data_IF_655306027474
#
_entry.id   IF_655306027474
#
_cell.length_a   1.000
_cell.length_b   1.000
_cell.length_c   1.000
_cell.angle_alpha   90.00
_cell.angle_beta   90.00
_cell.angle_gamma   90.00
#
_symmetry.space_group_name_H-M   'P 1'
#
loop_
_entity.id
_entity.type
_entity.pdbx_description
1 polymer ?
#
# COMPACT_ATOMS: atom_id res chain seq x y z
N UNK A 1 55.53 -9.82 -90.09
CA UNK A 1 54.94 -10.13 -88.74
C UNK A 1 53.98 -9.64 -88.29
N UNK A 2 52.66 -9.01 -88.51
CA UNK A 2 51.97 -7.83 -87.91
C UNK A 2 51.41 -8.59 -86.86
N UNK A 3 51.93 -8.86 -85.37
CA UNK A 3 51.80 -9.06 -84.39
C UNK A 3 50.02 -8.29 -83.82
N UNK A 4 48.95 -9.27 -83.96
CA UNK A 4 48.11 -8.61 -83.44
C UNK A 4 47.73 -8.76 -81.83
N UNK A 5 47.29 -8.06 -80.91
CA UNK A 5 47.77 -7.76 -79.34
C UNK A 5 46.44 -7.38 -79.09
N UNK A 6 45.75 -8.39 -78.54
CA UNK A 6 44.70 -8.73 -77.53
C UNK A 6 44.62 -8.23 -76.43
N UNK A 7 44.09 -7.01 -76.47
CA UNK A 7 43.88 -6.54 -74.39
C UNK A 7 42.62 -7.17 -73.97
N UNK A 8 42.60 -8.25 -72.89
CA UNK A 8 41.46 -8.33 -71.98
C UNK A 8 42.10 -7.26 -70.66
N UNK A 9 40.72 -6.71 -70.26
CA UNK A 9 40.60 -6.03 -69.23
C UNK A 9 39.89 -6.64 -67.89
N UNK A 10 39.78 -6.72 -66.79
CA UNK A 10 39.23 -7.45 -65.32
C UNK A 10 39.19 -6.32 -64.57
N UNK A 11 38.10 -6.44 -63.95
CA UNK A 11 37.77 -5.25 -63.04
C UNK A 11 37.87 -6.02 -62.07
N UNK A 12 38.50 -5.28 -60.64
CA UNK A 12 38.94 -5.78 -59.70
C UNK A 12 38.52 -4.95 -58.68
N UNK A 13 37.28 -5.28 -58.01
CA UNK A 13 36.61 -4.34 -57.12
C UNK A 13 37.24 -4.79 -55.26
N UNK A 14 37.77 -3.22 -54.94
CA UNK A 14 38.31 -3.55 -53.44
C UNK A 14 37.31 -3.07 -52.56
N UNK A 15 37.11 -3.97 -51.30
CA UNK A 15 36.19 -3.15 -50.23
C UNK A 15 37.09 -2.99 -49.40
N UNK A 16 36.43 -1.66 -48.64
CA UNK A 16 37.14 -1.65 -47.32
C UNK A 16 36.57 -1.89 -45.93
N UNK A 17 37.05 -2.32 -45.02
CA UNK A 17 36.41 -3.18 -43.93
C UNK A 17 35.64 -2.05 -43.98
N UNK A 18 34.40 -2.60 -42.67
CA UNK A 18 33.48 -1.47 -41.91
C UNK A 18 33.83 -1.79 -40.21
N UNK A 19 33.42 -0.39 -39.37
CA UNK A 19 32.87 -0.63 -38.25
C UNK A 19 31.69 -0.60 -38.13
N UNK A 20 31.24 -1.51 -36.86
CA UNK A 20 29.88 -1.70 -36.71
C UNK A 20 29.69 -0.53 -35.44
N UNK A 21 28.45 -0.08 -35.03
CA UNK A 21 27.94 0.83 -34.37
C UNK A 21 26.60 -0.22 -33.69
N UNK A 22 26.71 -0.46 -32.23
CA UNK A 22 25.68 -1.29 -31.71
C UNK A 22 25.00 -0.43 -30.74
N UNK A 23 23.65 0.32 -30.17
CA UNK A 23 23.70 0.88 -29.36
C UNK A 23 23.21 0.23 -27.74
N UNK A 24 23.68 1.06 -27.05
CA UNK A 24 23.73 0.20 -25.48
C UNK A 24 22.29 -0.73 -25.71
N UNK A 25 22.15 -1.75 -24.35
CA UNK A 25 21.41 -2.65 -24.29
C UNK A 25 20.18 -1.77 -23.04
N UNK A 26 18.91 -2.24 -22.44
CA UNK A 26 17.93 -1.72 -22.38
C UNK A 26 17.50 -2.24 -20.84
N UNK A 27 16.70 -2.04 -19.71
CA UNK A 27 16.03 -2.62 -18.83
C UNK A 27 15.20 -2.46 -18.75
N UNK A 28 14.41 -3.66 -18.85
CA UNK A 28 12.64 -3.99 -19.02
C UNK A 28 12.19 -4.36 -17.66
N UNK A 29 10.81 -4.70 -17.17
CA UNK A 29 10.18 -5.26 -16.64
C UNK A 29 9.66 -6.38 -17.88
N UNK A 30 9.56 -8.02 -16.67
CA UNK A 30 9.35 -8.98 -17.09
C UNK A 30 8.07 -8.83 -18.28
N UNK A 31 8.14 -9.03 -19.42
CA UNK A 31 6.57 -8.96 -20.44
C UNK A 31 6.94 -7.71 -21.18
N UNK A 32 7.22 -6.54 -21.14
CA UNK A 32 7.90 -5.50 -22.15
C UNK A 32 8.70 -5.63 -23.30
N UNK A 33 9.34 -4.99 -23.95
CA UNK A 33 10.05 -5.28 -25.39
C UNK A 33 10.62 -3.78 -25.71
N UNK A 34 12.04 -4.05 -26.13
CA UNK A 34 12.97 -2.97 -26.30
C UNK A 34 12.89 -3.13 -28.16
N UNK A 35 13.77 -2.29 -28.62
CA UNK A 35 14.73 -2.09 -29.97
C UNK A 35 15.95 -2.00 -30.08
N UNK A 36 16.38 -3.51 -30.08
CA UNK A 36 18.23 -3.03 -30.61
C UNK A 36 18.34 -2.65 -31.46
N UNK A 37 19.14 -2.12 -31.65
CA UNK A 37 20.19 -1.43 -33.03
C UNK A 37 21.34 -1.40 -33.60
N UNK A 38 21.72 -1.68 -34.69
CA UNK A 38 23.38 -1.94 -34.96
C UNK A 38 22.78 -1.45 -36.25
N UNK A 39 23.90 -0.67 -36.96
CA UNK A 39 24.49 -0.03 -38.10
C UNK A 39 25.80 -0.34 -38.63
N UNK A 40 26.58 0.11 -39.32
CA UNK A 40 27.42 0.13 -40.64
C UNK A 40 27.81 -0.97 -41.17
N UNK A 41 27.31 -2.46 -41.43
CA UNK A 41 27.10 -3.70 -42.24
C UNK A 41 25.91 -3.50 -42.80
N UNK A 42 26.25 -4.08 -44.22
CA UNK A 42 24.59 -4.62 -45.36
C UNK A 42 24.15 -5.89 -44.89
N UNK A 43 24.12 -6.50 -44.03
CA UNK A 43 23.63 -7.50 -43.20
C UNK A 43 23.95 -7.90 -41.98
N UNK A 44 22.47 -8.16 -41.40
CA UNK A 44 22.77 -8.58 -39.97
C UNK A 44 22.34 -9.82 -39.33
N UNK A 45 22.88 -10.32 -38.29
CA UNK A 45 22.20 -11.37 -37.80
C UNK A 45 22.64 -11.48 -36.13
N UNK A 46 21.65 -11.53 -35.32
CA UNK A 46 21.43 -11.67 -33.84
C UNK A 46 21.36 -12.92 -33.56
N UNK A 47 22.00 -13.20 -31.92
CA UNK A 47 22.10 -14.24 -31.69
C UNK A 47 22.30 -13.91 -29.69
N UNK A 48 21.28 -14.75 -29.00
CA UNK A 48 20.12 -16.17 -29.43
C UNK A 48 19.37 -15.18 -30.45
N UNK A 49 18.50 -15.89 -31.20
CA UNK A 49 17.34 -15.17 -31.85
C UNK A 49 16.17 -15.63 -30.99
N UNK A 50 16.21 -15.95 -30.24
CA UNK A 50 14.92 -16.39 -28.85
C UNK A 50 14.82 -15.21 -28.34
N UNK A 51 13.50 -14.44 -28.34
CA UNK A 51 12.99 -13.14 -27.95
C UNK A 51 13.07 -11.75 -29.00
N UNK A 52 13.38 -12.29 -30.00
CA UNK A 52 13.88 -11.12 -31.24
C UNK A 52 12.52 -11.57 -32.23
N UNK A 53 11.86 -10.38 -32.56
CA UNK A 53 10.79 -10.32 -33.62
C UNK A 53 11.53 -10.53 -35.14
N UNK A 54 13.03 -10.72 -35.09
CA UNK A 54 13.33 -10.22 -36.74
C UNK A 54 15.11 -10.67 -36.42
N UNK A 55 15.83 -11.47 -36.39
CA UNK A 55 17.18 -11.57 -35.46
C UNK A 55 18.12 -10.97 -36.81
N UNK A 56 17.02 -10.98 -38.41
CA UNK A 56 18.20 -10.49 -39.39
C UNK A 56 17.94 -8.86 -39.90
N UNK A 57 17.06 -8.70 -39.00
CA UNK A 57 17.02 -7.36 -38.74
C UNK A 57 18.12 -5.76 -38.15
N UNK A 58 18.68 -4.91 -38.65
CA UNK A 58 19.41 -3.49 -38.10
C UNK A 58 18.55 -3.37 -36.86
N UNK A 59 17.31 -3.64 -36.47
CA UNK A 59 16.72 -2.91 -35.46
C UNK A 59 15.78 -4.03 -34.91
N UNK A 60 15.97 -4.93 -34.53
CA UNK A 60 14.50 -5.90 -34.18
C UNK A 60 14.32 -5.68 -32.71
N UNK A 61 12.95 -5.75 -32.68
CA UNK A 61 12.46 -5.56 -31.13
C UNK A 61 12.65 -6.58 -30.30
N UNK A 62 12.97 -6.71 -29.27
CA UNK A 62 13.56 -7.94 -28.27
C UNK A 62 12.92 -7.91 -27.20
N UNK A 63 11.83 -9.17 -26.68
CA UNK A 63 11.23 -9.07 -25.55
C UNK A 63 11.90 -10.58 -24.89
N UNK A 64 12.53 -10.34 -24.42
CA UNK A 64 13.27 -11.58 -23.39
C UNK A 64 13.01 -12.24 -22.49
N UNK A 65 12.52 -13.25 -22.16
CA UNK A 65 11.68 -13.48 -20.48
C UNK A 65 12.85 -13.51 -19.24
N UNK A 66 13.94 -13.51 -20.00
CA UNK A 66 14.95 -13.36 -18.85
C UNK A 66 16.28 -12.28 -19.16
N UNK A 67 17.17 -11.61 -18.50
CA UNK A 67 18.19 -10.89 -18.54
C UNK A 67 18.69 -11.64 -20.04
N UNK A 68 19.27 -11.02 -20.85
CA UNK A 68 19.68 -11.72 -22.03
C UNK A 68 20.82 -10.82 -22.62
N UNK A 69 21.95 -11.25 -22.66
CA UNK A 69 23.02 -10.47 -23.88
C UNK A 69 22.52 -10.94 -25.39
N UNK A 70 22.77 -10.63 -26.36
CA UNK A 70 22.53 -10.61 -27.75
C UNK A 70 23.91 -9.61 -28.61
N UNK A 71 24.21 -10.74 -29.01
CA UNK A 71 25.15 -10.81 -29.87
C UNK A 71 25.11 -10.46 -31.49
N UNK A 72 25.28 -9.07 -32.14
CA UNK A 72 25.01 -9.25 -33.26
C UNK A 72 26.85 -9.32 -34.67
N UNK A 73 26.48 -10.28 -35.50
CA UNK A 73 27.15 -9.95 -36.67
C UNK A 73 26.80 -9.69 -37.39
N UNK A 74 27.35 -8.24 -38.27
CA UNK A 74 27.60 -7.95 -38.96
C UNK A 74 28.43 -8.37 -40.45
N UNK A 75 28.01 -8.16 -41.77
CA UNK A 75 28.28 -9.10 -42.72
C UNK A 75 28.62 -8.11 -43.82
N UNK A 76 29.53 -7.22 -44.48
CA UNK A 76 29.39 -6.52 -45.88
C UNK A 76 28.31 -7.58 -47.06
N UNK A 77 27.86 -6.91 -48.27
CA UNK A 77 27.17 -7.71 -49.07
C UNK A 77 27.64 -8.91 -50.06
N UNK A 78 29.41 -8.64 -49.93
CA UNK A 78 29.98 -9.84 -50.51
C UNK A 78 30.81 -10.48 -49.70
N UNK A 79 30.23 -10.37 -48.41
CA UNK A 79 30.72 -11.42 -47.07
C UNK A 79 32.51 -11.95 -47.45
N UNK A 80 32.74 -10.35 -47.45
CA UNK A 80 34.50 -10.04 -47.16
C UNK A 80 34.92 -9.96 -45.62
N UNK A 81 34.30 -9.21 -45.46
CA UNK A 81 34.17 -8.60 -44.06
C UNK A 81 32.82 -8.83 -42.85
N UNK A 82 33.61 -9.44 -41.67
CA UNK A 82 32.54 -9.16 -40.45
C UNK A 82 32.65 -8.31 -39.37
N UNK A 83 32.06 -8.12 -38.65
CA UNK A 83 32.26 -7.33 -37.63
C UNK A 83 31.52 -7.80 -36.42
N UNK A 84 31.38 -7.29 -35.35
CA UNK A 84 30.41 -7.90 -33.86
C UNK A 84 30.21 -6.99 -32.97
N UNK A 85 28.99 -6.88 -32.47
CA UNK A 85 28.99 -6.13 -31.32
C UNK A 85 27.91 -6.98 -30.09
N UNK A 86 28.20 -6.41 -29.26
CA UNK A 86 26.69 -7.06 -27.83
C UNK A 86 26.04 -5.76 -27.63
N UNK A 87 24.57 -5.90 -27.21
CA UNK A 87 23.80 -5.58 -26.50
C UNK A 87 23.08 -6.13 -25.53
N UNK A 88 23.32 -5.75 -23.87
CA UNK A 88 22.17 -6.89 -23.02
C UNK A 88 21.04 -5.92 -22.48
N UNK A 89 19.95 -6.85 -22.83
CA UNK A 89 18.78 -6.63 -22.20
C UNK A 89 18.64 -7.17 -20.49
N UNK A 90 18.71 -6.34 -19.93
CA UNK A 90 18.33 -6.38 -18.36
C UNK A 90 16.65 -6.45 -17.98
N UNK A 91 16.02 -7.96 -17.56
CA UNK A 91 15.18 -7.87 -18.08
C UNK A 91 14.85 -8.09 -15.50
N UNK A 92 13.85 -7.87 -15.25
CA UNK A 92 13.73 -7.89 -13.90
C UNK A 92 12.46 -8.06 -13.97
N UNK A 93 11.97 -9.14 -12.84
CA UNK A 93 10.84 -9.54 -12.29
C UNK A 93 9.48 -8.82 -12.19
N UNK A 94 8.08 -8.92 -12.72
CA UNK A 94 7.14 -8.24 -11.58
C UNK A 94 7.29 -8.22 -10.62
N UNK A 95 7.37 -7.19 -9.15
CA UNK A 95 7.19 -7.37 -7.84
C UNK A 95 5.74 -8.38 -7.87
N UNK A 96 5.84 -8.40 -6.35
CA UNK A 96 4.84 -9.23 -6.30
C UNK A 96 4.29 -8.39 -4.64
N UNK A 97 3.13 -8.10 -4.37
CA UNK A 97 2.36 -7.96 -2.96
C UNK A 97 1.00 -8.44 -2.98
N UNK A 98 0.91 -8.58 -1.65
CA UNK A 98 0.16 -8.20 -0.86
C UNK A 98 -0.34 -7.93 -0.19
N UNK A 99 -1.40 -6.92 0.49
CA UNK A 99 -1.35 -5.77 1.18
C UNK A 99 -2.05 -6.39 2.94
N UNK A 100 -2.68 -7.58 2.38
CA UNK A 100 -3.40 -8.05 3.51
C UNK A 100 -4.70 -7.90 3.40
N UNK A 101 -5.72 -8.95 3.86
CA UNK A 101 -7.23 -9.14 4.03
C UNK A 101 -8.10 -8.08 4.45
N UNK A 102 -8.77 -7.94 3.66
CA UNK A 102 -10.32 -6.96 4.42
C UNK A 102 -10.50 -7.04 5.58
N UNK A 103 -10.33 -6.30 6.17
CA UNK A 103 -10.90 -6.47 7.85
C UNK A 103 -11.65 -5.15 8.46
N UNK A 104 -12.47 -5.61 9.58
CA UNK A 104 -13.19 -4.72 10.03
C UNK A 104 -12.77 -4.42 11.68
N UNK A 105 -12.91 -3.53 11.98
CA UNK A 105 -11.57 -3.10 13.62
C UNK A 105 -13.00 -2.06 14.37
N UNK A 106 -12.53 -2.38 15.57
CA UNK A 106 -13.38 -1.38 16.33
C UNK A 106 -12.50 0.22 16.16
N UNK A 107 -13.52 0.98 16.04
CA UNK A 107 -12.71 2.29 15.82
C UNK A 107 -12.35 3.10 17.40
N UNK A 108 -10.82 4.19 16.77
CA UNK A 108 -10.01 4.01 17.95
C UNK A 108 -8.84 2.90 17.74
N UNK A 109 -9.07 1.59 16.93
CA UNK A 109 -7.99 0.60 17.36
C UNK A 109 -6.86 1.06 16.82
N UNK A 110 -5.70 0.28 17.05
CA UNK A 110 -4.33 0.52 16.66
C UNK A 110 -3.81 -0.94 16.36
N UNK A 111 -3.47 -1.44 15.57
CA UNK A 111 -2.63 -2.57 14.98
C UNK A 111 -1.46 -2.42 13.51
N UNK A 112 -0.78 -3.84 13.80
CA UNK A 112 0.22 -3.67 12.64
C UNK A 112 0.03 -4.21 11.34
N UNK A 113 0.20 -3.34 10.01
CA UNK A 113 -0.31 -4.27 8.62
C UNK A 113 0.44 -5.20 8.59
N UNK A 114 0.63 -6.48 8.05
CA UNK A 114 1.55 -7.73 7.40
C UNK A 114 1.67 -8.06 6.01
N UNK A 115 2.07 -7.36 5.58
CA UNK A 115 2.47 -7.30 3.99
C UNK A 115 3.25 -8.89 3.25
N UNK A 116 2.50 -9.28 2.60
CA UNK A 116 3.81 -10.16 1.87
C UNK A 116 4.30 -10.10 0.43
N UNK A 117 5.22 -10.16 0.21
CA UNK A 117 5.96 -9.60 -0.84
C UNK A 117 7.27 -10.60 -1.55
N UNK A 118 7.52 -10.16 -2.80
CA UNK A 118 8.57 -10.42 -3.08
C UNK A 118 9.61 -9.92 -2.30
N UNK A 119 11.01 -10.40 -2.54
CA UNK A 119 12.35 -10.26 -2.04
C UNK A 119 13.14 -8.81 -2.29
N UNK A 120 12.76 -9.14 -3.69
CA UNK A 120 13.43 -7.90 -4.88
C UNK A 120 12.98 -6.48 -4.62
N UNK A 121 11.62 -6.31 -4.10
CA UNK A 121 11.29 -4.79 -3.32
C UNK A 121 12.54 -3.78 -2.73
N UNK A 122 12.78 -2.61 -3.75
CA UNK A 122 13.38 -1.69 -3.05
C UNK A 122 12.40 -0.17 -2.58
N UNK A 123 11.97 -0.16 -2.81
CA UNK A 123 10.49 1.18 -2.57
C UNK A 123 9.50 0.36 -1.87
N UNK A 124 8.81 1.23 -1.15
CA UNK A 124 7.42 1.41 -1.27
C UNK A 124 6.61 2.53 -0.77
N UNK A 125 5.48 3.13 -1.27
CA UNK A 125 4.58 3.75 -1.29
C UNK A 125 3.00 3.36 -0.66
N UNK A 126 2.39 4.03 0.60
CA UNK A 126 1.30 3.72 1.15
C UNK A 126 0.44 5.02 0.84
N UNK A 127 -0.70 5.09 0.26
CA UNK A 127 -1.65 5.93 0.43
C UNK A 127 -3.25 5.38 0.96
N UNK A 128 -4.33 6.20 1.36
CA UNK A 128 -3.50 7.52 1.98
C UNK A 128 -2.50 7.57 3.40
N UNK A 129 -1.86 8.01 3.55
CA UNK A 129 -0.87 8.45 4.55
C UNK A 129 -1.45 8.69 6.11
N UNK A 130 -3.23 9.20 5.75
CA UNK A 130 -3.63 9.37 7.11
C UNK A 130 -3.80 7.53 8.29
N UNK A 131 -3.35 7.85 9.31
CA UNK A 131 -3.32 6.60 10.28
C UNK A 131 -2.12 5.79 10.34
N UNK A 132 -1.57 5.97 9.36
CA UNK A 132 -0.34 5.18 8.90
C UNK A 132 0.86 5.97 10.54
N UNK A 133 1.75 5.11 10.50
CA UNK A 133 2.80 5.46 11.05
C UNK A 133 4.19 5.94 10.32
N UNK A 134 4.02 4.83 9.05
CA UNK A 134 5.58 5.31 7.81
C UNK A 134 4.27 5.16 6.44
N UNK A 135 4.67 5.86 5.60
CA UNK A 135 4.28 4.95 4.35
C UNK A 135 5.21 4.69 3.34
N UNK A 136 6.21 4.53 3.54
CA UNK A 136 7.40 3.96 2.77
C UNK A 136 8.00 2.82 3.41
N UNK A 137 7.43 2.33 4.25
CA UNK A 137 7.63 0.94 5.13
C UNK A 137 6.82 -0.08 4.55
N UNK A 138 7.49 -1.27 4.71
CA UNK A 138 6.80 -2.74 4.38
C UNK A 138 5.62 -2.84 5.16
N UNK A 139 5.52 -2.70 6.69
CA UNK A 139 4.20 -3.40 7.45
C UNK A 139 4.49 -1.86 8.31
N UNK A 140 3.60 -0.75 8.02
CA UNK A 140 3.30 0.12 8.68
C UNK A 140 2.10 -0.33 9.90
N UNK A 141 2.03 0.67 11.35
CA UNK A 141 1.35 0.46 12.07
C UNK A 141 0.04 1.43 11.90
N UNK A 142 -1.00 1.23 11.62
CA UNK A 142 -2.51 1.93 11.54
C UNK A 142 -3.18 2.13 12.95
N UNK A 143 -3.24 3.39 13.07
CA UNK A 143 -4.62 3.93 13.70
C UNK A 143 -6.17 4.03 12.95
N UNK A 144 -6.98 3.24 13.12
CA UNK A 144 -8.51 3.27 12.50
C UNK A 144 -9.05 4.23 13.38
N UNK A 145 -9.46 5.30 12.46
CA UNK A 145 -10.83 5.86 13.42
C UNK A 145 -12.50 5.88 12.21
N UNK A 146 -11.82 6.19 10.78
CA UNK A 146 -13.66 5.58 9.32
C UNK A 146 -12.92 5.15 9.11
N UNK A 147 -13.43 4.06 8.42
CA UNK A 147 -13.50 3.75 6.99
C UNK A 147 -12.37 3.91 6.17
N UNK A 148 -11.34 3.29 5.99
CA UNK A 148 -10.05 3.80 5.06
C UNK A 148 -9.80 2.19 4.03
N UNK A 149 -9.76 2.87 2.46
CA UNK A 149 -8.95 1.90 1.72
C UNK A 149 -7.56 2.51 1.42
N UNK A 150 -6.53 1.47 1.79
CA UNK A 150 -4.75 1.62 1.83
C UNK A 150 -4.58 0.90 0.13
N UNK A 151 -4.03 1.57 -0.49
CA UNK A 151 -3.16 0.89 -1.54
C UNK A 151 -1.82 1.53 -1.15
N UNK A 152 -1.06 0.07 -1.41
CA UNK A 152 -0.02 0.14 -1.00
C UNK A 152 0.74 0.08 -3.13
N UNK A 153 1.85 0.25 -3.32
CA UNK A 153 2.74 0.48 -4.40
C UNK A 153 4.31 0.52 -4.03
N UNK A 154 4.51 -0.91 -4.93
CA UNK A 154 6.04 -1.63 -4.71
C UNK A 154 6.74 -1.38 -6.03
N UNK A 155 7.54 -0.76 -5.48
CA UNK A 155 9.09 -1.22 -7.37
C UNK A 155 10.16 -1.69 -6.54
N UNK A 156 10.99 -2.45 -7.11
CA UNK A 156 11.97 -3.25 -7.25
C UNK A 156 13.53 -2.36 -7.84
N UNK A 157 14.62 -2.85 -7.89
CA UNK A 157 15.30 -1.85 -8.25
C UNK A 157 15.34 -1.90 -10.35
N UNK A 158 15.00 -2.41 -10.93
CA UNK A 158 14.37 -2.19 -12.07
C UNK A 158 13.69 -1.51 -12.37
N UNK A 159 13.18 -0.95 -11.73
CA UNK A 159 11.63 0.05 -11.56
C UNK A 159 10.27 -0.19 -11.53
N UNK A 160 9.92 -1.70 -12.44
CA UNK A 160 8.74 -2.49 -12.20
C UNK A 160 7.99 -2.39 -10.29
N UNK A 161 7.04 -2.32 -11.26
CA UNK A 161 5.83 -1.80 -10.26
C UNK A 161 4.75 -2.84 -9.89
N UNK A 162 4.43 -2.89 -9.04
CA UNK A 162 3.31 -4.00 -8.98
C UNK A 162 2.31 -3.02 -7.51
N UNK A 163 1.11 -3.09 -7.28
CA UNK A 163 0.36 -2.69 -6.49
C UNK A 163 -0.84 -3.27 -5.62
N UNK A 164 -1.64 -3.16 -4.44
CA UNK A 164 -2.58 -3.95 -3.88
C UNK A 164 -3.04 -2.81 -3.48
N UNK A 165 -4.59 -3.58 -2.72
CA UNK A 165 -5.10 -2.64 -1.53
C UNK A 165 -5.82 -3.70 -0.55
N UNK A 166 -5.97 -2.87 0.44
CA UNK A 166 -6.52 -3.36 1.98
C UNK A 166 -7.85 -2.02 1.97
N UNK A 167 -8.91 -2.98 2.46
CA UNK A 167 -9.71 -2.22 3.07
C UNK A 167 -10.15 -2.38 4.71
N UNK A 168 -9.99 -1.44 5.16
CA UNK A 168 -10.25 -0.95 6.63
C UNK A 168 -11.55 -0.74 7.12
N UNK A 169 -12.70 -1.28 7.85
CA UNK A 169 -13.69 -1.09 8.05
C UNK A 169 -13.97 -1.00 9.67
N UNK A 170 -14.08 0.59 10.09
CA UNK A 170 -13.82 0.65 11.24
C UNK A 170 -15.70 0.78 12.03
N UNK A 171 -15.72 0.21 13.18
CA UNK A 171 -17.07 -0.16 13.46
C UNK A 171 -16.92 0.42 14.94
N UNK A 172 -18.27 0.89 15.60
CA UNK A 172 -18.38 1.63 16.85
C UNK A 172 -19.00 0.37 17.35
N UNK A 173 -18.54 -0.77 18.43
CA UNK A 173 -19.12 -1.56 19.58
C UNK A 173 -18.91 -1.81 21.01
N UNK A 174 -19.36 -2.69 21.14
CA UNK A 174 -18.92 -2.87 23.19
C UNK A 174 -17.82 -2.62 22.99
N UNK A 175 -16.98 -2.84 22.67
CA UNK A 175 -15.30 -2.81 22.58
C UNK A 175 -14.32 -1.87 23.00
N UNK A 176 -15.81 -0.41 22.39
CA UNK A 176 -15.26 1.01 22.36
C UNK A 176 -15.59 1.36 23.93
N UNK A 177 -16.41 1.09 24.18
CA UNK A 177 -16.61 1.85 25.67
C UNK A 177 -16.89 0.83 26.95
N UNK A 178 -16.56 1.46 28.26
CA UNK A 178 -17.02 0.42 29.38
C UNK A 178 -17.75 1.54 30.18
N UNK A 179 -18.76 1.08 30.58
CA UNK A 179 -19.66 1.74 31.31
C UNK A 179 -19.71 0.70 33.04
N UNK A 180 -19.27 1.62 34.08
CA UNK A 180 -19.82 0.97 35.17
C UNK A 180 -21.21 0.18 35.81
N UNK A 181 -20.85 -0.90 36.23
CA UNK A 181 -22.44 -1.09 36.89
C UNK A 181 -22.50 -0.97 38.07
N UNK A 182 -21.80 -0.16 38.99
CA UNK A 182 -21.56 0.15 40.41
C UNK A 182 -20.61 0.79 40.57
N UNK A 183 -21.02 2.12 41.64
CA UNK A 183 -20.22 2.94 41.97
C UNK A 183 -20.28 3.19 43.93
N UNK A 184 -19.51 3.77 44.26
CA UNK A 184 -19.62 4.58 45.55
C UNK A 184 -19.31 5.07 45.55
N UNK A 185 -19.53 6.72 45.94
CA UNK A 185 -19.48 7.90 46.44
C UNK A 185 -19.26 8.04 47.89
N UNK A 186 -18.25 8.00 48.06
CA UNK A 186 -17.91 7.74 49.87
C UNK A 186 -16.65 8.91 50.03
N UNK A 187 -15.83 9.58 48.46
CA UNK A 187 -14.71 10.27 48.96
C UNK A 187 -13.37 9.89 49.16
N UNK A 188 -13.23 7.77 49.20
CA UNK A 188 -12.18 7.42 48.92
C UNK A 188 -10.75 7.52 47.86
N UNK A 189 -11.63 7.93 46.45
CA UNK A 189 -11.00 8.45 45.24
C UNK A 189 -11.32 7.47 44.29
N UNK A 190 -11.90 6.42 44.59
CA UNK A 190 -12.14 5.22 43.93
C UNK A 190 -13.69 5.00 43.53
N UNK A 191 -14.07 5.22 42.42
CA UNK A 191 -15.40 5.01 42.16
C UNK A 191 -16.43 5.91 42.50
N UNK A 192 -15.88 7.21 42.96
CA UNK A 192 -16.43 8.03 43.48
C UNK A 192 -17.86 8.85 42.30
N UNK A 193 -17.40 8.77 40.94
CA UNK A 193 -18.55 9.27 40.15
C UNK A 193 -18.88 7.95 38.90
N UNK A 194 -19.86 8.02 38.50
CA UNK A 194 -20.01 7.49 37.38
C UNK A 194 -20.08 8.26 36.35
N UNK A 195 -19.13 8.18 35.37
CA UNK A 195 -18.69 8.30 34.15
C UNK A 195 -18.82 6.95 32.67
N UNK A 196 -18.80 7.62 32.04
CA UNK A 196 -18.19 6.75 30.65
C UNK A 196 -17.05 6.93 30.42
N UNK A 197 -16.37 5.52 30.17
CA UNK A 197 -14.74 5.87 29.77
C UNK A 197 -14.74 4.51 28.42
N UNK A 198 -13.78 5.11 27.60
CA UNK A 198 -13.72 4.33 26.24
C UNK A 198 -12.56 4.68 25.31
N UNK A 199 -12.68 4.03 24.00
CA UNK A 199 -11.30 4.10 23.18
C UNK A 199 -12.17 4.35 21.77
N UNK A 200 -11.91 5.50 21.26
CA UNK A 200 -12.46 5.71 19.42
C UNK A 200 -13.59 6.00 19.73
N UNK A 201 -14.14 6.98 21.02
CA UNK A 201 -15.11 7.57 20.86
C UNK A 201 -15.02 9.71 21.28
N UNK A 202 -15.82 10.18 19.86
CA UNK A 202 -15.73 11.39 19.53
C UNK A 202 -15.85 12.18 20.70
N UNK A 203 -17.19 12.08 21.50
CA UNK A 203 -18.30 12.47 22.51
C UNK A 203 -18.84 11.86 22.55
N UNK A 204 -19.91 12.33 24.40
CA UNK A 204 -21.09 11.61 24.60
C UNK A 204 -22.08 12.62 24.38
N UNK A 205 -23.20 12.40 23.40
CA UNK A 205 -24.00 12.96 23.16
C UNK A 205 -24.75 13.61 23.99
N UNK A 206 -25.31 12.11 25.03
CA UNK A 206 -26.19 12.61 25.92
C UNK A 206 -25.67 11.49 27.13
N UNK A 207 -25.65 11.81 29.03
CA UNK A 207 -26.01 10.66 29.44
C UNK A 207 -27.75 11.32 30.02
N UNK A 208 -28.04 10.07 30.52
CA UNK A 208 -29.38 10.29 31.19
C UNK A 208 -29.47 9.24 32.53
N UNK A 209 -29.56 9.66 33.73
CA UNK A 209 -29.82 8.58 34.85
C UNK A 209 -31.31 8.96 35.57
N UNK A 210 -32.01 7.75 35.62
CA UNK A 210 -33.34 7.94 36.51
C UNK A 210 -33.25 6.94 37.21
N UNK A 211 -34.10 7.22 38.71
CA UNK A 211 -34.55 6.32 39.51
C UNK A 211 -35.82 5.28 39.36
N UNK A 212 -36.04 4.51 40.21
CA UNK A 212 -36.87 3.30 39.82
C UNK A 212 -38.45 3.77 39.57
N UNK A 213 -39.00 5.11 39.44
CA UNK A 213 -40.55 5.78 38.73
C UNK A 213 -39.98 6.56 38.10
N UNK A 214 -38.90 6.18 37.21
CA UNK A 214 -38.50 6.74 35.76
C UNK A 214 -38.18 8.01 35.89
N UNK A 215 -38.65 8.95 37.04
CA UNK A 215 -37.76 10.31 37.46
C UNK A 215 -35.99 10.50 36.71
N UNK A 216 -36.01 11.63 35.87
CA UNK A 216 -34.82 11.88 35.49
C UNK A 216 -33.70 12.51 36.71
N UNK A 217 -33.02 11.69 37.11
CA UNK A 217 -32.10 12.30 38.36
C UNK A 217 -30.94 13.00 37.97
N UNK A 218 -30.56 12.76 37.16
CA UNK A 218 -29.17 13.38 36.22
C UNK A 218 -29.36 13.25 34.99
N UNK A 219 -28.93 14.66 34.38
CA UNK A 219 -28.60 14.64 32.97
C UNK A 219 -27.59 15.79 32.38
N UNK A 220 -26.60 15.13 31.16
CA UNK A 220 -25.20 16.00 30.79
C UNK A 220 -25.33 15.40 29.87
N UNK A 221 -24.97 16.52 28.57
CA UNK A 221 -24.76 16.73 27.22
C UNK A 221 -23.49 17.75 26.41
N UNK A 222 -23.18 16.91 25.64
CA UNK A 222 -22.15 17.23 24.69
C UNK A 222 -20.96 17.27 25.30
N UNK A 223 -20.25 15.83 25.97
CA UNK A 223 -18.96 16.12 27.04
C UNK A 223 -18.17 14.64 26.82
N UNK A 224 -16.65 15.04 27.01
CA UNK A 224 -16.11 14.06 26.49
C UNK A 224 -15.84 12.84 27.20
N UNK A 225 -15.78 11.56 26.30
CA UNK A 225 -15.61 10.51 27.39
C UNK A 225 -14.42 10.37 27.68
N UNK A 226 -14.29 9.52 29.46
CA UNK A 226 -12.80 9.76 30.03
C UNK A 226 -12.83 11.04 31.15
N UNK A 227 -13.58 11.44 31.41
CA UNK A 227 -14.17 12.86 31.95
C UNK A 227 -14.84 12.66 33.26
N UNK A 228 -14.21 12.25 34.18
CA UNK A 228 -14.91 12.26 35.80
C UNK A 228 -15.45 13.69 36.06
N UNK A 229 -15.31 14.72 35.46
CA UNK A 229 -15.94 15.76 35.56
C UNK A 229 -17.50 15.90 35.18
N UNK A 230 -17.65 15.01 33.87
CA UNK A 230 -18.62 14.95 33.42
C UNK A 230 -19.26 13.75 33.80
N UNK A 231 -19.39 13.50 34.97
CA UNK A 231 -20.28 12.08 35.72
C UNK A 231 -21.14 12.63 36.36
N UNK A 232 -21.89 11.52 37.26
CA UNK A 232 -22.59 11.69 38.08
C UNK A 232 -21.59 11.32 39.61
N UNK A 233 -22.03 12.60 40.65
CA UNK A 233 -21.58 12.30 41.91
C UNK A 233 -22.38 11.43 42.82
N UNK A 234 -23.52 11.23 42.58
CA UNK A 234 -24.61 9.96 43.62
C UNK A 234 -25.36 11.25 44.12
N UNK A 235 -25.13 12.87 43.72
CA UNK A 235 -25.90 13.44 44.01
C UNK A 235 -27.96 13.91 43.28
N UNK A 236 -28.42 14.41 44.14
CA UNK A 236 -29.67 14.99 43.23
C UNK A 236 -30.29 16.07 43.82
N UNK A 237 -30.34 17.05 43.36
CA UNK A 237 -30.68 18.56 44.02
C UNK A 237 -30.21 18.87 44.93
N UNK A 238 -28.70 18.52 45.22
CA UNK A 238 -27.71 18.75 46.22
C UNK A 238 -27.52 17.98 47.34
N UNK A 239 -28.52 16.98 47.63
CA UNK A 239 -28.97 15.73 48.58
C UNK A 239 -28.20 14.52 47.85
N UNK A 240 -27.12 13.46 48.69
CA UNK A 240 -27.14 12.37 48.17
C UNK A 240 -27.75 11.46 47.99
N UNK A 241 -27.94 11.14 46.71
CA UNK A 241 -29.36 9.79 46.43
C UNK A 241 -29.22 8.58 47.56
N UNK A 242 -30.20 7.85 47.47
CA UNK A 242 -30.49 6.60 48.27
C UNK A 242 -29.47 5.28 47.38
N UNK A 243 -29.06 4.64 48.31
CA UNK A 243 -28.29 3.16 47.85
C UNK A 243 -29.55 2.66 46.97
N UNK A 244 -29.57 2.20 46.04
CA UNK A 244 -30.61 1.87 44.98
C UNK A 244 -29.86 1.12 43.36
N UNK A 245 -30.79 0.98 42.81
CA UNK A 245 -30.38 0.55 41.18
C UNK A 245 -31.07 1.55 40.22
N UNK A 246 -30.04 1.86 39.98
CA UNK A 246 -30.71 3.32 38.76
C UNK A 246 -30.37 3.00 37.63
N UNK A 247 -31.21 3.50 36.60
CA UNK A 247 -31.40 3.47 34.63
C UNK A 247 -30.37 4.49 34.22
N UNK A 248 -29.62 4.08 33.62
CA UNK A 248 -28.59 5.04 32.63
C UNK A 248 -29.17 4.84 31.42
N UNK A 249 -29.18 5.55 30.48
CA UNK A 249 -28.79 5.96 29.05
C UNK A 249 -28.29 7.51 28.75
N UNK A 250 -27.39 6.58 27.61
CA UNK A 250 -26.12 6.93 27.38
C UNK A 250 -26.17 6.90 25.53
N UNK A 251 -26.00 8.12 24.79
CA UNK A 251 -25.90 8.51 23.66
C UNK A 251 -24.14 8.65 23.36
N UNK A 252 -23.77 7.64 22.56
CA UNK A 252 -22.09 7.97 22.12
C UNK A 252 -22.09 8.12 20.82
N UNK A 253 -21.50 9.01 20.20
CA UNK A 253 -20.81 9.38 19.17
C UNK A 253 -19.28 9.31 18.92
N UNK A 254 -19.30 8.13 17.92
CA UNK A 254 -17.96 7.44 17.83
C UNK A 254 -16.86 8.20 17.13
N UNK A 255 -15.49 8.00 17.05
CA UNK A 255 -14.87 8.51 15.84
C UNK A 255 -15.01 8.30 14.70
N UNK A 256 -15.82 7.22 13.87
CA UNK A 256 -16.11 7.23 12.73
C UNK A 256 -18.28 8.41 12.70
N UNK A 257 -18.15 8.64 13.49
CA UNK A 257 -19.69 9.63 13.53
C UNK A 257 -20.91 8.55 13.33
N UNK A 258 -20.82 7.68 14.00
CA UNK A 258 -22.04 6.71 14.44
C UNK A 258 -22.66 7.01 15.68
N UNK A 259 -23.86 7.17 15.94
CA UNK A 259 -24.52 7.95 16.88
C UNK A 259 -24.98 6.12 17.54
N UNK A 260 -24.53 5.86 18.62
CA UNK A 260 -24.54 4.62 19.44
C UNK A 260 -25.50 4.71 20.75
N UNK A 261 -26.65 4.21 21.09
CA UNK A 261 -27.22 4.66 22.25
C UNK A 261 -26.94 2.91 23.11
N UNK A 262 -26.87 3.26 24.84
CA UNK A 262 -26.51 2.29 25.52
C UNK A 262 -27.52 2.40 26.77
N UNK A 263 -27.81 1.53 27.04
CA UNK A 263 -28.98 1.17 28.43
C UNK A 263 -28.35 0.48 29.09
N UNK A 264 -28.60 0.43 30.67
CA UNK A 264 -27.65 -0.68 31.44
C UNK A 264 -28.59 0.10 33.07
N UNK A 265 -28.10 -0.79 33.66
CA UNK A 265 -28.26 -0.61 35.27
C UNK A 265 -27.20 0.06 35.88
N UNK A 266 -27.07 0.78 36.97
CA UNK A 266 -25.78 1.32 37.96
C UNK A 266 -26.21 0.94 39.47
N UNK A 267 -25.78 0.70 39.69
CA UNK A 267 -25.87 -0.07 41.65
C UNK A 267 -25.14 1.12 42.27
N UNK A 268 -25.61 2.26 42.96
CA UNK A 268 -25.29 3.40 43.80
C UNK A 268 -25.11 2.47 45.72
N UNK A 269 -23.90 2.39 45.78
CA UNK A 269 -23.67 2.01 47.02
C UNK A 269 -22.58 2.88 48.18
N UNK A 270 -22.63 2.61 49.25
CA UNK A 270 -21.86 3.34 50.01
C UNK A 270 -21.22 2.52 51.06
#
# INVERSE_FOLDING_TARGET
SHGCVKTDSVHVRVRQPFTMQVLPGDTLCMGEQTTLGASGADLYQWYPATGLDNAQAAAPKAKPAATTTYTVVGTDSDHCFTDTGVAQVVVYPVPQIFAGNDTTVSTGSSFQLHTQSSPDITKWSWTPARGLSCTDCPNPKVAVKTNVTYKVTVSNGGGCTSEDELNIVAVCNDDNYFIPNTFSPNNDGNNDVFYVRGKGLHRIQSMRIFNRWGQAIYEKRDFSANDPAAGWDGTFNGKPADMDVYIYIVEVICDNNSIVPYKGNIALIR
#
